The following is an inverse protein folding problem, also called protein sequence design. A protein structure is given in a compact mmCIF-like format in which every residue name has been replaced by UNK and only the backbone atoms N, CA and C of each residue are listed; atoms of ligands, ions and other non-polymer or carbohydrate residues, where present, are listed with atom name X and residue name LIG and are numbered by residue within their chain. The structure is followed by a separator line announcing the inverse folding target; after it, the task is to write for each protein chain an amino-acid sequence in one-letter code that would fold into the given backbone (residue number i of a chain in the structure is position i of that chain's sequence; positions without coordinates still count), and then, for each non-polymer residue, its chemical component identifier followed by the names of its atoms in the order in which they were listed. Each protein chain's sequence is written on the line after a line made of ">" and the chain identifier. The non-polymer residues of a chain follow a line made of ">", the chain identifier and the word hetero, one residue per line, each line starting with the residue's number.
data_IF_247249335339
#
_entry.id   IF_247249335339
#
_cell.length_a   1.000
_cell.length_b   1.000
_cell.length_c   1.000
_cell.angle_alpha   90.00
_cell.angle_beta   90.00
_cell.angle_gamma   90.00
#
_symmetry.space_group_name_H-M   'P 1'
#
loop_
_entity.id
_entity.type
_entity.pdbx_description
1 polymer ?
#
# COMPACT_ATOMS: atom_id res chain seq x y z
N UNK A 1 -24.47 8.97 15.55
CA UNK A 1 -23.64 9.28 14.60
C UNK A 1 -22.29 8.21 15.18
N UNK A 2 -21.81 7.33 14.27
CA UNK A 2 -21.06 6.55 14.84
C UNK A 2 -19.46 7.21 13.88
N UNK A 3 -18.39 6.85 14.85
CA UNK A 3 -17.49 7.84 15.27
C UNK A 3 -16.05 6.76 14.80
N UNK A 4 -15.56 6.99 13.75
CA UNK A 4 -14.62 6.24 12.94
C UNK A 4 -12.98 7.37 13.23
N UNK A 5 -12.21 6.49 13.86
CA UNK A 5 -10.46 6.65 13.91
C UNK A 5 -9.60 5.75 12.71
N UNK A 6 -9.32 6.75 11.53
CA UNK A 6 -8.36 6.34 11.09
C UNK A 6 -7.37 6.77 10.84
N UNK A 7 -6.05 5.61 10.84
CA UNK A 7 -4.74 6.06 11.32
C UNK A 7 -3.65 5.12 10.15
N UNK A 8 -2.84 6.17 9.72
CA UNK A 8 -1.99 5.93 8.71
C UNK A 8 -0.83 6.58 8.87
N UNK A 9 0.19 5.97 8.15
CA UNK A 9 1.68 6.21 8.39
C UNK A 9 2.33 7.58 8.02
N UNK A 10 1.63 8.13 6.65
CA UNK A 10 1.77 9.54 6.36
C UNK A 10 0.71 10.52 6.44
N UNK A 11 0.55 11.36 6.39
CA UNK A 11 -0.54 12.29 6.26
C UNK A 11 -1.43 12.56 5.00
N UNK A 12 -0.41 12.78 3.95
CA UNK A 12 -1.29 12.24 2.51
C UNK A 12 -2.09 11.22 2.54
N UNK A 13 -1.41 9.85 2.84
CA UNK A 13 -2.49 8.53 2.79
C UNK A 13 -3.86 8.75 3.89
N UNK A 14 -3.26 9.28 5.17
CA UNK A 14 -4.72 9.68 6.04
C UNK A 14 -5.70 10.52 5.37
N UNK A 15 -5.36 11.52 4.81
CA UNK A 15 -6.89 12.78 4.17
C UNK A 15 -6.68 11.65 2.94
N UNK A 16 -6.08 11.04 2.25
CA UNK A 16 -6.93 10.40 1.06
C UNK A 16 -7.40 8.90 1.13
N UNK A 17 -7.19 8.39 2.44
CA UNK A 17 -8.32 7.69 2.83
C UNK A 17 -9.70 7.67 3.02
N UNK A 18 -9.45 8.81 4.32
CA UNK A 18 -10.39 9.31 4.48
C UNK A 18 -11.43 9.76 3.74
N UNK A 19 -11.27 10.92 2.33
CA UNK A 19 -12.15 11.32 1.48
C UNK A 19 -12.72 10.26 1.07
N UNK A 20 -11.71 9.39 0.89
CA UNK A 20 -12.56 8.06 0.23
C UNK A 20 -13.46 7.74 1.09
N UNK A 21 -13.69 7.10 2.35
CA UNK A 21 -14.29 6.81 2.81
C UNK A 21 -15.75 7.46 3.55
N UNK A 22 -15.27 8.76 3.57
CA UNK A 22 -16.47 9.63 2.82
C UNK A 22 -17.59 9.65 1.62
N UNK A 23 -16.67 9.36 0.92
CA UNK A 23 -17.26 8.88 -1.02
C UNK A 23 -18.25 7.66 -0.56
N UNK A 24 -17.67 6.79 0.07
CA UNK A 24 -18.43 5.60 0.39
C UNK A 24 -19.18 5.51 1.35
N UNK A 25 -19.33 6.33 2.27
CA UNK A 25 -20.19 5.78 3.44
C UNK A 25 -20.99 7.35 3.74
N UNK A 26 -20.71 8.46 3.26
CA UNK A 26 -21.45 9.60 3.30
C UNK A 26 -21.32 9.96 4.42
N UNK A 27 -22.55 11.21 5.18
CA UNK A 27 -22.41 11.98 6.26
C UNK A 27 -23.05 10.94 7.32
N UNK A 28 -23.45 9.50 7.28
CA UNK A 28 -23.37 8.49 8.30
C UNK A 28 -22.68 8.01 9.54
N UNK A 29 -21.23 8.70 8.94
CA UNK A 29 -20.17 8.68 10.04
C UNK A 29 -19.44 9.71 10.19
N UNK A 30 -18.69 10.10 11.38
CA UNK A 30 -17.52 10.55 11.43
C UNK A 30 -16.25 10.43 11.27
N UNK A 31 -15.23 11.09 10.99
CA UNK A 31 -14.00 10.54 10.61
C UNK A 31 -13.42 11.52 11.47
N UNK A 32 -12.16 11.03 12.44
CA UNK A 32 -10.70 11.66 12.32
C UNK A 32 -9.96 11.13 11.89
N UNK A 33 -8.98 11.71 11.43
CA UNK A 33 -7.86 11.08 10.46
C UNK A 33 -6.70 11.50 11.36
N UNK A 34 -5.65 10.07 11.73
CA UNK A 34 -4.27 10.63 12.30
C UNK A 34 -3.05 9.92 11.68
N UNK A 35 -1.88 10.14 11.53
CA UNK A 35 -1.01 9.63 11.19
C UNK A 35 0.28 9.50 11.90
N UNK A 36 1.15 8.49 11.89
CA UNK A 36 2.28 8.63 12.57
C UNK A 36 3.34 9.65 12.68
N UNK A 37 3.64 10.82 11.80
CA UNK A 37 4.27 11.06 12.12
C UNK A 37 3.68 13.11 12.51
N UNK A 38 2.48 13.10 12.92
CA UNK A 38 1.81 13.81 13.59
C UNK A 38 1.17 14.01 14.94
N UNK A 39 0.01 14.80 14.78
CA UNK A 39 -0.82 14.83 16.34
C UNK A 39 -1.34 13.94 16.79
N UNK A 40 -0.44 12.67 16.71
CA UNK A 40 -1.23 11.39 17.70
C UNK A 40 -1.89 11.89 18.97
N UNK A 41 -3.23 11.58 19.77
CA UNK A 41 -2.80 12.17 21.00
C UNK A 41 -3.08 11.05 21.72
N UNK A 42 -3.06 11.29 23.30
CA UNK A 42 -2.46 9.69 24.03
C UNK A 42 -3.46 9.23 23.79
N UNK A 43 -4.55 9.05 23.76
CA UNK A 43 -5.90 7.88 23.58
C UNK A 43 -6.62 8.65 22.24
N UNK A 44 -6.37 7.67 21.66
CA UNK A 44 -7.41 7.73 20.30
C UNK A 44 -8.95 6.69 21.02
N UNK A 45 -9.55 8.09 21.29
CA UNK A 45 -11.44 7.51 21.71
C UNK A 45 -12.51 7.53 20.21
N UNK A 46 -12.78 6.20 20.17
CA UNK A 46 -13.77 6.41 18.48
C UNK A 46 -14.67 4.93 18.81
N UNK A 47 -15.63 4.87 17.98
CA UNK A 47 -16.51 3.95 18.23
C UNK A 47 -15.60 2.48 17.04
N UNK A 48 -14.69 2.96 16.57
CA UNK A 48 -13.62 1.89 15.45
C UNK A 48 -12.66 2.33 15.63
N UNK A 49 -11.52 1.89 14.93
CA UNK A 49 -10.34 2.35 14.40
C UNK A 49 -9.77 1.42 13.14
N UNK A 50 -9.67 2.50 12.46
CA UNK A 50 -9.31 1.59 10.60
C UNK A 50 -7.70 2.06 10.51
N UNK A 51 -6.71 0.69 10.61
CA UNK A 51 -5.10 1.30 10.29
C UNK A 51 -4.82 1.04 8.76
N UNK A 52 -4.59 1.91 8.00
CA UNK A 52 -4.16 1.52 6.68
C UNK A 52 -2.91 0.61 6.25
N UNK A 53 -2.37 0.16 7.07
CA UNK A 53 -0.88 -1.36 6.98
C UNK A 53 -0.63 -1.43 8.21
N UNK A 54 -0.69 -2.58 8.46
CA UNK A 54 -0.40 -3.32 9.70
C UNK A 54 1.52 -2.33 10.38
N UNK A 55 1.87 -1.85 9.62
CA UNK A 55 2.70 -0.66 9.96
C UNK A 55 2.45 0.16 10.72
N UNK A 56 1.17 1.03 10.28
CA UNK A 56 0.46 1.83 10.71
C UNK A 56 -0.02 1.54 12.55
N UNK A 57 -0.36 -0.06 12.44
CA UNK A 57 -1.26 -0.33 13.72
C UNK A 57 0.19 -0.76 14.49
N UNK A 58 1.52 -1.32 14.39
CA UNK A 58 2.30 -1.42 15.00
C UNK A 58 2.98 -0.11 15.72
N UNK A 59 2.96 0.68 14.82
CA UNK A 59 3.65 1.91 15.88
C UNK A 59 2.34 3.21 16.50
N UNK A 60 1.24 2.84 16.29
CA UNK A 60 -0.16 3.92 16.84
C UNK A 60 -0.76 2.82 17.91
N UNK A 61 -0.47 1.68 17.74
CA UNK A 61 -1.93 0.45 18.51
C UNK A 61 -1.66 0.93 20.22
N UNK A 62 -0.80 1.49 21.05
CA UNK A 62 -0.60 1.66 21.86
C UNK A 62 -1.48 3.01 22.76
N UNK A 63 -2.07 3.64 21.23
CA UNK A 63 -2.94 5.19 21.60
C UNK A 63 -4.31 4.51 21.57
N UNK A 64 -4.41 3.50 21.04
CA UNK A 64 -5.99 2.81 21.31
C UNK A 64 -6.18 3.04 22.91
N UNK A 65 -7.36 3.63 22.89
CA UNK A 65 -8.29 3.41 24.33
C UNK A 65 -8.70 1.97 24.71
N UNK A 66 -8.43 1.40 25.91
CA UNK A 66 -8.49 -0.09 25.96
C UNK A 66 -9.86 -0.73 25.30
N UNK A 67 -10.30 -2.11 25.05
CA UNK A 67 -11.20 -2.30 24.28
C UNK A 67 -11.98 -1.79 22.88
N UNK A 68 -11.35 -0.65 22.59
CA UNK A 68 -11.38 -0.10 20.91
C UNK A 68 -11.25 -1.17 20.18
N UNK A 69 -12.86 -1.67 19.25
CA UNK A 69 -12.41 -2.44 17.97
C UNK A 69 -11.52 -1.77 16.77
N UNK A 70 -11.02 -2.54 16.22
CA UNK A 70 -10.34 -2.29 15.09
C UNK A 70 -9.94 -3.32 13.65
N UNK A 71 -9.67 -2.48 12.41
CA UNK A 71 -9.15 -3.48 11.41
C UNK A 71 -7.83 -3.00 11.13
N UNK A 72 -6.93 -3.92 10.51
CA UNK A 72 -5.69 -3.32 9.36
C UNK A 72 -6.63 -3.56 8.04
N UNK A 73 -6.59 -2.38 7.20
CA UNK A 73 -6.63 -2.42 6.14
C UNK A 73 -5.76 -3.48 5.13
N UNK A 74 -6.90 -4.43 4.24
CA UNK A 74 -5.77 -4.68 3.31
C UNK A 74 -6.07 -4.07 2.05
N UNK A 75 -4.83 -3.97 1.25
CA UNK A 75 -4.90 -3.17 0.42
C UNK A 75 -5.11 -4.22 -0.67
N UNK A 76 -5.95 -3.77 -1.72
CA UNK A 76 -6.45 -3.88 -2.93
C UNK A 76 -5.74 -3.45 -4.39
N UNK A 77 -5.60 -3.87 -5.09
CA UNK A 77 -4.90 -4.18 -6.46
C UNK A 77 -5.17 -3.06 -7.27
N UNK A 78 -5.49 -1.75 -7.71
CA UNK A 78 -5.80 -1.26 -8.98
C UNK A 78 -6.02 -1.86 -10.39
N UNK A 79 -7.27 -2.81 -10.76
CA UNK A 79 -7.38 -3.76 -12.21
C UNK A 79 -7.01 -2.38 -12.85
N UNK A 80 -6.61 -1.40 -13.29
CA UNK A 80 -6.45 -1.12 -14.47
C UNK A 80 -5.14 -0.94 -15.06
N UNK A 81 -4.11 -1.15 -13.94
CA UNK A 81 -2.82 -0.89 -13.83
C UNK A 81 -1.96 -2.39 -13.80
N UNK A 82 -3.32 -3.58 -13.55
CA UNK A 82 -2.43 -4.86 -13.84
C UNK A 82 -2.98 -5.41 -15.12
N UNK A 83 -3.83 -4.88 -16.00
CA UNK A 83 -3.36 -5.73 -17.28
C UNK A 83 -2.33 -5.92 -17.93
N UNK A 84 -1.18 -4.52 -17.60
CA UNK A 84 0.00 -4.43 -18.26
C UNK A 84 0.96 -5.75 -17.80
N UNK A 85 0.64 -6.44 -16.35
CA UNK A 85 1.14 -7.54 -15.84
C UNK A 85 0.81 -9.02 -16.73
N UNK A 86 -0.09 -8.33 -17.15
CA UNK A 86 -0.80 -9.98 -18.14
C UNK A 86 0.06 -9.91 -19.42
N UNK A 87 0.53 -9.02 -19.88
CA UNK A 87 1.45 -8.76 -21.00
C UNK A 87 2.61 -9.12 -20.91
N UNK A 88 3.39 -8.81 -20.10
CA UNK A 88 4.66 -9.82 -19.72
C UNK A 88 5.31 -11.43 -19.97
N UNK A 89 6.33 -11.97 -20.96
CA UNK A 89 6.16 -12.96 -21.04
C UNK A 89 6.48 -13.63 -19.83
N UNK A 90 5.93 -14.93 -19.60
CA UNK A 90 5.99 -15.99 -18.36
C UNK A 90 7.33 -15.83 -18.18
N UNK A 91 7.60 -16.16 -16.59
CA UNK A 91 8.98 -16.05 -15.98
C UNK A 91 9.85 -14.71 -16.03
N UNK A 92 9.53 -13.72 -16.57
CA UNK A 92 9.11 -12.27 -16.21
C UNK A 92 10.08 -11.95 -15.09
N UNK A 93 11.58 -11.40 -14.70
CA UNK A 93 11.48 -11.44 -13.29
C UNK A 93 11.37 -9.86 -12.89
N UNK A 94 10.52 -9.69 -11.86
CA UNK A 94 9.64 -8.34 -11.41
C UNK A 94 10.01 -8.37 -10.10
N UNK A 95 10.15 -6.88 -9.87
CA UNK A 95 11.22 -6.39 -8.79
C UNK A 95 9.68 -5.33 -8.19
N UNK A 96 9.58 -6.29 -6.95
CA UNK A 96 8.19 -5.60 -6.61
C UNK A 96 8.42 -4.67 -5.04
N UNK A 97 8.58 -3.44 -5.63
CA UNK A 97 8.89 -2.40 -4.80
C UNK A 97 7.57 -1.83 -3.89
N UNK A 98 7.84 -1.95 -2.45
CA UNK A 98 7.22 -1.28 -1.36
C UNK A 98 7.49 -0.52 -0.39
N UNK A 99 7.14 0.20 0.74
CA UNK A 99 7.62 0.77 2.09
C UNK A 99 8.43 0.08 2.78
N UNK A 100 7.59 -1.75 2.88
CA UNK A 100 8.52 -2.86 3.61
C UNK A 100 8.12 -3.97 3.43
N UNK A 101 9.27 -4.82 3.36
CA UNK A 101 9.13 -6.55 3.04
C UNK A 101 8.34 -7.07 3.19
N UNK A 102 7.57 -6.84 4.01
CA UNK A 102 6.31 -7.70 4.34
C UNK A 102 5.15 -6.85 3.80
N UNK A 103 5.04 -5.38 2.89
CA UNK A 103 3.60 -5.44 2.34
C UNK A 103 4.06 -5.49 0.65
N UNK A 104 5.94 -5.62 0.30
CA UNK A 104 5.99 -5.87 -0.87
C UNK A 104 5.35 -7.63 -1.05
N UNK A 105 5.71 -8.25 0.06
CA UNK A 105 5.75 -10.06 -0.44
C UNK A 105 3.60 -10.17 0.07
N UNK A 106 2.90 -9.48 0.60
CA UNK A 106 1.97 -9.28 0.70
C UNK A 106 0.67 -8.74 -0.74
N UNK A 107 1.69 -8.28 -0.98
CA UNK A 107 1.10 -7.44 -2.58
C UNK A 107 1.28 -8.66 -3.78
N UNK A 108 2.59 -9.40 -3.59
CA UNK A 108 2.66 -10.19 -4.57
C UNK A 108 1.81 -11.47 -4.20
N UNK A 109 1.53 -11.63 -2.70
CA UNK A 109 0.54 -12.99 -2.56
C UNK A 109 -0.98 -12.84 -3.17
N UNK A 110 -1.44 -11.75 -3.56
CA UNK A 110 -2.15 -10.49 -3.77
C UNK A 110 -1.99 -10.72 -5.56
N UNK A 111 -1.14 -10.76 -5.91
CA UNK A 111 -1.27 -10.59 -7.61
C UNK A 111 -1.10 -12.21 -8.16
N UNK A 112 -0.64 -13.24 -7.13
CA UNK A 112 -0.47 -14.52 -7.20
C UNK A 112 -2.21 -15.14 -7.34
N UNK A 113 -3.07 -14.81 -6.17
CA UNK A 113 -3.92 -14.99 -6.14
C UNK A 113 -5.39 -14.51 -7.06
N UNK A 114 -4.70 -13.13 -8.03
CA UNK A 114 -5.85 -12.77 -8.68
C UNK A 114 -5.06 -13.51 -10.28
N UNK A 115 -4.10 -15.06 -9.98
CA UNK A 115 -4.25 -15.16 -11.64
C UNK A 115 -2.83 -15.06 -12.36
N UNK A 116 -2.04 -13.69 -11.52
CA UNK A 116 -0.54 -13.36 -12.28
C UNK A 116 0.28 -14.24 -12.09
N UNK A 117 0.72 -15.25 -11.62
CA UNK A 117 1.07 -15.90 -11.40
C UNK A 117 2.46 -16.92 -12.47
N UNK A 118 2.42 -16.41 -13.21
CA UNK A 118 3.12 -16.60 -14.37
C UNK A 118 4.77 -15.70 -14.30
N UNK A 119 4.51 -14.76 -13.59
CA UNK A 119 5.99 -14.27 -13.16
C UNK A 119 7.12 -14.79 -12.39
N UNK A 120 8.25 -14.28 -12.26
CA UNK A 120 9.31 -14.22 -11.49
C UNK A 120 9.09 -12.86 -10.26
N UNK A 121 8.46 -13.19 -9.18
CA UNK A 121 8.28 -11.39 -7.74
C UNK A 121 9.79 -11.76 -7.42
N UNK A 122 10.47 -10.67 -7.07
CA UNK A 122 11.32 -10.41 -5.98
C UNK A 122 10.84 -9.29 -5.66
N UNK A 123 10.21 -9.22 -3.64
CA UNK A 123 10.44 -8.42 -2.99
C UNK A 123 11.35 -7.48 -2.19
N UNK A 124 11.06 -6.34 -2.82
CA UNK A 124 12.05 -4.88 -2.21
C UNK A 124 11.50 -3.89 -1.40
N UNK A 125 12.23 -3.55 -0.79
CA UNK A 125 12.14 -2.64 0.39
C UNK A 125 13.16 -1.70 0.03
N UNK A 126 13.31 -0.22 0.91
CA UNK A 126 14.13 0.44 1.35
C UNK A 126 15.16 -0.09 1.96
N UNK A 127 17.02 0.17 1.57
CA UNK A 127 17.79 -0.42 2.44
C UNK A 127 18.00 -1.96 2.72
N UNK A 128 17.57 -2.59 1.70
CA UNK A 128 17.83 -3.80 1.56
C UNK A 128 19.01 -3.58 0.20
N UNK A 129 20.11 -4.73 0.93
CA UNK A 129 21.27 -4.23 -0.12
C UNK A 129 21.42 -5.55 -1.61
N UNK A 130 20.75 -6.35 -1.36
CA UNK A 130 20.61 -7.85 -1.95
C UNK A 130 19.32 -7.54 -3.44
N UNK A 131 19.61 -6.40 -4.63
CA UNK A 131 19.05 -6.01 -5.47
C UNK A 131 19.01 -7.18 -6.75
N UNK A 132 17.76 -8.10 -6.65
CA UNK A 132 17.60 -9.22 -7.99
C UNK A 132 17.59 -8.49 -8.70
N UNK A 133 18.09 -9.33 -9.98
CA UNK A 133 18.34 -8.73 -11.49
C UNK A 133 16.50 -9.09 -11.97
N UNK A 134 16.06 -7.78 -12.16
CA UNK A 134 14.77 -7.98 -12.54
C UNK A 134 14.78 -6.74 -14.06
N UNK A 135 13.90 -7.06 -14.75
CA UNK A 135 13.96 -6.33 -15.96
C UNK A 135 12.48 -5.19 -15.84
N UNK A 136 11.67 -5.51 -14.70
CA UNK A 136 10.87 -4.37 -14.59
C UNK A 136 10.27 -4.23 -13.39
N UNK A 137 10.40 -3.48 -13.08
CA UNK A 137 9.63 -2.82 -11.40
C UNK A 137 8.37 -2.71 -11.16
N UNK A 138 7.75 -2.73 -10.01
CA UNK A 138 6.21 -2.28 -9.91
C UNK A 138 6.26 -2.45 -8.71
N UNK A 139 5.00 -1.44 -8.64
CA UNK A 139 5.23 -0.99 -7.08
C UNK A 139 3.73 -0.01 -7.07
N UNK A 140 2.55 0.12 -6.01
CA UNK A 140 1.73 -0.03 -5.55
C UNK A 140 1.85 1.70 -4.86
N UNK A 141 2.11 2.52 -5.81
CA UNK A 141 2.32 4.37 -5.83
C UNK A 141 3.24 4.44 -5.16
N UNK A 142 4.60 3.46 -4.81
CA UNK A 142 5.73 4.26 -4.27
C UNK A 142 6.91 3.72 -4.88
N UNK A 143 7.02 5.08 -6.06
CA UNK A 143 7.44 4.80 -7.05
C UNK A 143 9.20 5.76 -6.78
N UNK A 144 9.24 6.20 -5.56
CA UNK A 144 10.15 7.25 -4.98
C UNK A 144 11.33 5.98 -4.36
N UNK A 145 10.68 5.29 -4.16
CA UNK A 145 11.49 3.67 -3.63
C UNK A 145 11.94 2.80 -4.91
N UNK A 146 11.77 2.83 -5.82
CA UNK A 146 12.27 2.50 -7.00
C UNK A 146 13.34 2.69 -7.36
N UNK A 147 14.59 1.67 -7.32
CA UNK A 147 15.99 1.99 -7.29
C UNK A 147 16.34 2.59 -8.92
N UNK A 148 16.96 3.61 -8.50
CA UNK A 148 17.34 4.24 -9.76
C UNK A 148 18.43 3.70 -11.03
N UNK A 149 18.97 2.70 -10.35
CA UNK A 149 19.84 1.44 -11.35
C UNK A 149 18.96 0.24 -11.21
N UNK A 150 18.04 -0.34 -11.95
CA UNK A 150 17.99 -1.59 -11.84
C UNK A 150 19.08 -2.63 -12.73
N UNK A 151 19.83 -3.88 -11.56
CA UNK A 151 20.80 -4.48 -12.68
C UNK A 151 20.04 -4.91 -13.53
N UNK A 152 20.10 -4.78 -14.85
CA UNK A 152 19.86 -5.14 -16.01
C UNK A 152 20.47 -5.81 -17.13
N UNK A 153 20.46 -7.24 -17.83
CA UNK A 153 20.83 -7.33 -18.95
C UNK A 153 21.16 -7.04 -20.20
N UNK A 154 19.78 -6.09 -20.17
CA UNK A 154 20.01 -5.29 -21.81
C UNK A 154 18.88 -3.88 -21.46
N UNK A 155 19.65 -3.16 -22.69
CA UNK A 155 19.20 -1.61 -22.94
C UNK A 155 17.83 -1.35 -22.78
N UNK A 156 16.69 -2.19 -22.56
CA UNK A 156 15.13 -1.62 -22.58
C UNK A 156 14.63 -2.20 -21.25
N UNK A 157 15.39 -0.90 -20.50
CA UNK A 157 14.46 -0.99 -19.23
C UNK A 157 13.39 -0.34 -18.85
N UNK A 158 12.07 -1.08 -19.41
CA UNK A 158 10.63 -0.39 -19.09
C UNK A 158 9.93 -0.66 -17.12
N UNK A 159 10.28 0.67 -16.58
CA UNK A 159 10.13 1.02 -15.75
C UNK A 159 8.89 1.19 -15.88
N UNK A 160 7.95 0.15 -15.82
CA UNK A 160 6.21 0.14 -15.55
C UNK A 160 6.20 0.69 -13.68
N UNK A 161 6.31 1.75 -14.10
CA UNK A 161 5.69 2.29 -12.59
C UNK A 161 4.02 2.07 -12.89
N UNK A 162 3.58 1.55 -12.56
CA UNK A 162 2.03 1.45 -11.67
C UNK A 162 1.67 3.05 -11.13
N UNK A 163 2.45 4.11 -12.43
CA UNK A 163 2.12 5.58 -11.58
C UNK A 163 0.64 5.47 -11.84
N UNK A 164 0.30 5.57 -10.39
CA UNK A 164 -0.94 6.41 -10.33
C UNK A 164 -0.39 8.12 -10.56
N UNK A 165 -1.15 7.93 -11.93
CA UNK A 165 -1.00 9.32 -12.49
C UNK A 165 -2.35 9.74 -11.32
N UNK A 166 -1.60 11.18 -10.88
CA UNK A 166 -1.65 12.10 -10.01
C UNK A 166 -3.05 12.09 -9.64
N UNK A 167 -4.38 11.03 -9.81
CA UNK A 167 -5.92 11.09 -9.78
C UNK A 167 -6.44 10.35 -8.58
N UNK A 168 -5.70 8.65 -8.55
CA UNK A 168 -6.33 7.78 -7.90
C UNK A 168 -5.63 6.33 -6.74
N UNK A 169 -5.23 6.51 -5.81
CA UNK A 169 -4.34 5.95 -5.04
C UNK A 169 -5.26 4.89 -5.06
N UNK A 170 -4.71 3.25 -4.82
CA UNK A 170 -5.53 1.96 -4.64
C UNK A 170 -6.82 2.64 -3.29
N UNK A 171 -7.65 2.01 -3.54
CA UNK A 171 -8.92 1.50 -2.69
C UNK A 171 -8.49 0.23 -1.63
N UNK A 172 -8.93 1.18 -0.35
CA UNK A 172 -8.67 0.20 1.05
C UNK A 172 -10.30 -0.62 0.75
N UNK A 173 -10.31 -1.76 0.07
CA UNK A 173 -11.67 -2.32 0.43
C UNK A 173 -11.71 -2.63 1.50
N UNK A 174 -12.73 -2.44 2.33
CA UNK A 174 -13.55 -2.50 3.53
C UNK A 174 -14.55 -3.76 3.70
#
# INVERSE_FOLDING_TARGET
>A
MKHIALIALGEKTSYFCRDQLHRLLGNRINISNYYTEGNLPQRIKADFAIFTSRLAYQKTHTHLSDGLPYMISRRSINYHEVDKLFELPAGTNVLLVNDCIQSANDTISLLQTLGIDHLNYYAYAPGMDDLKMAKVAVTPGESRFVPRKMPSTSRTDQRLTASTSTRRPALCAV
#
